data_IF_628888200663
#
_entry.id   IF_628888200663
#
_cell.length_a   1.000
_cell.length_b   1.000
_cell.length_c   1.000
_cell.angle_alpha   90.00
_cell.angle_beta   90.00
_cell.angle_gamma   90.00
#
_symmetry.space_group_name_H-M   'P 1'
#
loop_
_entity.id
_entity.type
_entity.pdbx_description
1 polymer ?
#
# COMPACT_ATOMS: atom_id res chain seq x y z
N UNK A 1 -32.26 4.38 -4.71
CA UNK A 1 -31.37 5.18 -3.69
C UNK A 1 -30.26 3.51 -2.91
N UNK A 2 -29.18 3.18 -3.67
CA UNK A 2 -28.72 1.77 -3.38
C UNK A 2 -28.04 1.83 -2.27
N UNK A 3 -28.86 1.82 -0.74
CA UNK A 3 -28.15 1.40 0.45
C UNK A 3 -26.59 0.65 0.02
N UNK A 4 -26.05 1.58 0.74
CA UNK A 4 -24.42 0.95 1.03
C UNK A 4 -24.29 -0.87 1.36
N UNK A 5 -23.27 -1.62 0.77
CA UNK A 5 -23.21 -3.17 1.37
C UNK A 5 -22.86 -2.97 2.80
N UNK A 6 -22.48 -1.78 3.64
CA UNK A 6 -22.37 -2.09 5.07
C UNK A 6 -23.64 -1.81 5.82
N UNK A 7 -24.63 -1.16 5.11
CA UNK A 7 -26.28 -1.52 5.62
C UNK A 7 -26.99 -3.19 5.61
N UNK A 8 -26.25 -3.57 4.43
CA UNK A 8 -26.84 -5.11 4.50
C UNK A 8 -26.00 -5.94 4.76
N UNK A 9 -24.72 -5.70 5.47
CA UNK A 9 -23.63 -6.82 5.90
C UNK A 9 -24.46 -8.00 6.80
N UNK A 10 -25.08 -7.47 7.73
CA UNK A 10 -25.77 -7.94 8.78
C UNK A 10 -25.51 -8.29 9.85
N UNK A 11 -25.22 -8.46 10.93
CA UNK A 11 -25.44 -8.45 12.22
C UNK A 11 -23.80 -9.23 12.29
N UNK A 12 -23.70 -10.77 11.80
CA UNK A 12 -22.89 -11.81 11.68
C UNK A 12 -21.26 -11.36 10.66
N UNK A 13 -21.63 -10.71 9.58
CA UNK A 13 -20.35 -10.12 9.15
C UNK A 13 -19.56 -9.33 10.33
N UNK A 14 -20.01 -8.33 11.22
CA UNK A 14 -19.97 -7.67 11.66
C UNK A 14 -18.98 -7.94 12.80
N UNK A 15 -19.81 -9.09 13.65
CA UNK A 15 -18.87 -10.06 14.65
C UNK A 15 -17.38 -10.96 13.85
N UNK A 16 -18.14 -11.21 13.06
CA UNK A 16 -16.60 -11.93 12.33
C UNK A 16 -15.68 -11.04 11.47
N UNK A 17 -16.10 -9.90 10.91
CA UNK A 17 -15.12 -8.80 10.98
C UNK A 17 -14.82 -8.20 12.34
N UNK A 18 -15.06 -7.96 13.43
CA UNK A 18 -14.56 -7.53 14.69
C UNK A 18 -13.28 -8.84 15.26
N UNK A 19 -14.46 -10.38 15.29
CA UNK A 19 -13.27 -11.24 15.82
C UNK A 19 -12.30 -11.53 15.22
N UNK A 20 -12.39 -11.45 13.58
CA UNK A 20 -10.62 -11.58 12.90
C UNK A 20 -9.91 -10.51 12.62
N UNK A 21 -10.43 -9.37 12.87
CA UNK A 21 -9.49 -8.48 13.09
C UNK A 21 -9.10 -8.21 14.32
N UNK A 22 -9.02 -8.33 15.76
CA UNK A 22 -8.94 -8.89 17.06
C UNK A 22 -7.99 -9.50 16.80
N UNK A 23 -8.58 -10.85 16.30
CA UNK A 23 -7.76 -11.78 16.72
C UNK A 23 -6.09 -12.18 15.89
N UNK A 24 -6.35 -11.76 14.64
CA UNK A 24 -5.13 -11.39 13.45
C UNK A 24 -4.54 -10.49 13.72
N UNK A 25 -5.03 -9.36 14.18
CA UNK A 25 -4.48 -8.12 14.60
C UNK A 25 -3.68 -7.96 16.05
N UNK A 26 -3.81 -9.33 16.83
CA UNK A 26 -2.80 -8.77 17.99
C UNK A 26 -1.64 -9.94 17.51
N UNK A 27 -1.65 -10.54 16.43
CA UNK A 27 -0.40 -10.58 16.17
C UNK A 27 0.43 -9.81 16.12
N UNK A 28 0.36 -8.36 15.46
CA UNK A 28 1.08 -7.09 15.57
C UNK A 28 1.87 -6.74 16.61
N UNK A 29 0.92 -7.06 18.00
CA UNK A 29 1.37 -6.74 19.21
C UNK A 29 2.24 -7.47 19.90
N UNK A 30 2.51 -8.72 19.60
CA UNK A 30 2.93 -10.21 20.85
C UNK A 30 4.62 -9.68 20.50
N UNK A 31 4.99 -8.98 20.04
CA UNK A 31 6.51 -9.41 20.00
C UNK A 31 7.30 -7.54 20.27
N UNK A 32 8.62 -7.43 20.84
CA UNK A 32 9.01 -6.47 20.46
C UNK A 32 9.63 -5.81 19.54
N UNK A 33 9.48 -6.90 18.33
CA UNK A 33 9.55 -6.57 16.92
C UNK A 33 8.81 -7.43 16.10
N UNK A 34 8.54 -6.86 14.84
CA UNK A 34 7.67 -7.04 14.09
C UNK A 34 8.92 -8.31 12.73
N UNK A 35 8.67 -9.54 12.91
CA UNK A 35 10.00 -10.03 11.86
C UNK A 35 9.10 -9.76 10.40
N UNK A 36 9.04 -8.59 10.37
CA UNK A 36 9.12 -7.16 9.08
C UNK A 36 10.52 -7.46 8.28
N UNK A 37 11.19 -7.61 7.30
CA UNK A 37 12.17 -7.65 6.60
C UNK A 37 12.62 -6.75 6.47
N UNK A 38 11.66 -5.52 5.78
CA UNK A 38 12.19 -3.88 5.34
C UNK A 38 11.46 -3.09 6.49
N UNK A 39 11.46 -3.37 7.66
CA UNK A 39 10.59 -2.79 8.31
C UNK A 39 11.67 -2.01 9.33
N UNK A 40 12.91 -2.16 9.74
CA UNK A 40 14.30 -1.78 10.22
C UNK A 40 14.12 -0.46 9.75
N UNK A 41 14.23 -0.45 7.89
CA UNK A 41 14.49 0.38 7.20
C UNK A 41 13.85 1.34 6.98
N UNK A 42 12.46 0.76 6.88
CA UNK A 42 11.06 1.98 7.21
C UNK A 42 11.21 2.89 8.67
N UNK A 43 11.46 2.18 9.56
CA UNK A 43 11.54 3.10 10.81
C UNK A 43 12.60 3.79 10.61
N UNK A 44 14.03 3.53 10.05
CA UNK A 44 15.13 4.56 9.94
C UNK A 44 14.76 5.65 9.56
N UNK A 45 14.06 5.59 8.01
CA UNK A 45 13.56 6.64 7.27
C UNK A 45 12.25 7.65 7.92
N UNK A 46 11.57 6.89 8.24
CA UNK A 46 10.70 8.20 9.26
C UNK A 46 11.30 8.64 10.30
N UNK A 47 12.70 7.79 11.16
CA UNK A 47 12.71 8.78 11.95
C UNK A 47 13.98 9.89 11.14
N UNK A 48 14.33 10.26 10.29
CA UNK A 48 14.67 11.24 9.55
C UNK A 48 13.86 12.01 9.34
N UNK A 49 12.65 12.11 9.69
CA UNK A 49 11.95 13.15 9.61
C UNK A 49 11.47 14.21 10.70
N UNK A 50 12.00 13.67 11.56
CA UNK A 50 12.09 14.38 12.91
C UNK A 50 13.99 14.58 13.14
N UNK A 51 14.99 13.47 13.45
CA UNK A 51 16.29 14.04 13.64
C UNK A 51 16.94 15.29 12.13
N UNK A 52 16.22 14.89 10.68
CA UNK A 52 16.81 15.79 9.52
C UNK A 52 16.18 17.60 9.70
N UNK A 53 15.14 17.56 10.74
CA UNK A 53 15.10 18.93 11.48
C UNK A 53 16.28 19.47 12.41
N UNK A 54 16.84 18.68 13.08
CA UNK A 54 17.84 18.98 13.90
C UNK A 54 19.05 19.48 13.03
N UNK A 55 19.38 20.71 13.22
CA UNK A 55 20.61 21.35 12.58
C UNK A 55 21.96 20.45 12.66
N UNK A 56 22.14 19.93 13.94
CA UNK A 56 23.53 19.60 14.48
C UNK A 56 23.61 18.00 14.19
N UNK A 57 22.12 17.58 13.74
CA UNK A 57 22.09 15.96 13.58
C UNK A 57 22.83 15.91 12.27
N UNK A 58 23.45 14.11 12.28
CA UNK A 58 24.35 13.63 11.86
C UNK A 58 23.39 12.86 10.52
N UNK A 59 21.76 13.20 10.64
CA UNK A 59 20.95 13.30 9.55
C UNK A 59 20.43 14.30 8.70
N UNK A 60 20.93 15.89 9.92
CA UNK A 60 21.00 17.14 8.84
C UNK A 60 22.18 16.70 7.25
N UNK A 61 23.03 16.47 8.32
CA UNK A 61 24.28 16.61 7.68
C UNK A 61 24.35 15.74 6.45
N UNK A 62 23.73 14.57 6.61
CA UNK A 62 24.06 13.42 5.04
C UNK A 62 22.37 13.09 4.35
N UNK A 63 21.23 13.35 4.79
CA UNK A 63 19.85 13.60 4.65
C UNK A 63 19.33 14.72 4.19
N UNK A 64 18.64 14.47 2.63
CA UNK A 64 17.85 15.94 1.73
C UNK A 64 16.20 14.99 2.39
N UNK A 65 15.44 15.71 3.37
CA UNK A 65 13.80 15.34 3.05
C UNK A 65 13.34 15.48 1.89
N UNK A 66 12.88 15.29 1.08
CA UNK A 66 11.55 15.53 0.34
C UNK A 66 10.23 15.82 1.03
N UNK A 67 9.94 17.13 1.11
CA UNK A 67 8.79 17.47 0.89
C UNK A 67 7.25 17.92 0.25
N UNK A 68 7.96 17.27 -0.86
CA UNK A 68 6.76 17.56 -2.02
C UNK A 68 5.84 15.86 -1.98
N UNK A 69 4.64 16.18 -2.65
CA UNK A 69 3.80 15.19 -2.56
C UNK A 69 4.69 13.91 -3.41
N UNK A 70 5.19 12.94 -2.82
CA UNK A 70 5.77 11.85 -3.18
C UNK A 70 4.96 10.72 -2.76
N UNK A 71 5.21 9.15 -4.05
CA UNK A 71 4.83 8.23 -3.41
C UNK A 71 5.19 7.68 -1.79
N UNK A 72 4.70 6.51 -0.88
CA UNK A 72 5.18 6.23 -0.19
C UNK A 72 4.32 7.53 1.65
N UNK A 73 3.98 8.88 0.65
CA UNK A 73 3.70 9.64 1.99
C UNK A 73 2.45 9.15 2.95
N UNK A 74 1.56 8.29 2.74
CA UNK A 74 0.42 7.85 3.20
C UNK A 74 1.05 7.29 3.85
N UNK A 75 1.69 6.32 3.94
CA UNK A 75 2.56 5.51 5.20
C UNK A 75 3.39 6.46 6.46
N UNK A 76 3.79 6.89 5.23
CA UNK A 76 5.32 7.44 6.14
C UNK A 76 4.79 8.81 7.39
N UNK A 77 4.25 9.44 6.31
CA UNK A 77 3.22 10.64 7.29
C UNK A 77 2.56 9.88 7.96
N UNK A 78 1.42 8.90 8.39
CA UNK A 78 0.82 8.30 9.44
C UNK A 78 1.58 7.80 10.20
N UNK A 79 2.51 7.23 10.02
CA UNK A 79 3.70 6.45 11.35
C UNK A 79 3.98 7.69 11.99
N UNK A 80 4.47 8.71 11.33
CA UNK A 80 5.52 10.15 11.83
C UNK A 80 4.17 10.63 12.63
N UNK A 81 2.90 11.11 12.39
CA UNK A 81 1.80 11.64 13.06
C UNK A 81 1.73 10.85 14.24
N UNK A 82 1.28 9.65 14.09
CA UNK A 82 1.02 8.52 15.04
C UNK A 82 2.45 8.89 16.27
N UNK A 83 3.37 8.60 15.73
CA UNK A 83 4.87 8.98 16.83
C UNK A 83 4.69 9.77 17.14
N UNK A 84 4.03 10.85 17.52
CA UNK A 84 3.67 12.16 18.49
C UNK A 84 3.59 11.33 19.97
N UNK A 85 2.65 9.91 19.83
CA UNK A 85 1.83 10.11 20.92
C UNK A 85 2.26 8.60 21.04
N UNK A 86 3.25 8.00 20.74
CA UNK A 86 3.98 6.46 21.27
C UNK A 86 5.17 6.22 20.27
N UNK A 87 5.78 5.18 20.56
CA UNK A 87 6.61 4.95 19.67
C UNK A 87 6.87 4.45 18.33
N UNK A 88 7.78 4.68 17.40
CA UNK A 88 7.44 4.47 16.11
C UNK A 88 7.32 3.05 15.71
N UNK A 89 7.65 1.87 16.48
CA UNK A 89 6.98 0.70 15.81
C UNK A 89 5.37 0.58 16.31
N UNK A 90 5.35 1.25 17.18
CA UNK A 90 3.48 1.11 18.43
C UNK A 90 2.86 1.59 16.93
N UNK A 91 3.37 2.76 16.23
CA UNK A 91 2.63 3.53 15.17
C UNK A 91 2.50 2.84 13.51
N UNK A 92 3.68 1.81 13.53
CA UNK A 92 3.45 1.06 12.73
C UNK A 92 2.41 -0.39 12.56
N UNK A 93 2.61 -0.85 13.99
CA UNK A 93 1.65 -1.89 14.70
C UNK A 93 0.20 -1.19 13.97
N UNK A 94 -0.02 -0.18 14.56
CA UNK A 94 -1.73 0.53 14.39
C UNK A 94 -1.73 0.92 13.16
N UNK A 95 -0.69 1.27 12.02
CA UNK A 95 -1.03 1.40 10.61
C UNK A 95 -1.49 -0.17 9.83
N UNK A 96 -0.34 -0.70 10.35
CA UNK A 96 -1.04 -2.41 9.68
C UNK A 96 -2.24 -2.82 9.99
N UNK A 97 -2.45 -2.58 11.99
CA UNK A 97 -4.17 -2.81 12.08
C UNK A 97 -5.05 -2.23 11.25
N UNK A 98 -4.83 -1.33 11.22
CA UNK A 98 -5.88 -0.44 10.70
C UNK A 98 -5.64 -0.58 8.62
N UNK A 99 -5.04 -1.02 8.67
CA UNK A 99 -4.97 -2.16 7.03
C UNK A 99 -5.39 -3.43 7.10
N UNK A 100 -5.39 -3.95 7.70
CA UNK A 100 -5.75 -5.25 7.89
C UNK A 100 -7.20 -4.98 8.16
N UNK A 101 -7.89 -4.12 8.62
CA UNK A 101 -9.56 -3.49 9.00
C UNK A 101 -10.05 -3.26 7.91
N UNK A 102 -9.24 -2.02 7.16
CA UNK A 102 -9.71 -1.78 5.77
C UNK A 102 -9.82 -2.33 5.05
N UNK A 103 -9.04 -3.10 4.30
CA UNK A 103 -8.93 -4.16 3.32
C UNK A 103 -9.96 -4.43 2.75
N UNK A 104 -10.80 -5.61 4.05
CA UNK A 104 -12.10 -6.12 3.66
C UNK A 104 -13.21 -5.08 3.51
N UNK A 105 -13.20 -3.93 4.44
CA UNK A 105 -14.60 -2.86 3.64
C UNK A 105 -14.36 -2.65 2.37
N UNK A 106 -13.08 -1.78 1.81
CA UNK A 106 -13.09 -1.52 0.84
C UNK A 106 -12.79 -2.48 -0.20
N UNK A 107 -12.70 -3.67 -0.36
CA UNK A 107 -13.24 -5.26 -0.89
C UNK A 107 -14.01 -5.83 -1.23
N UNK A 108 -15.09 -5.11 -0.23
CA UNK A 108 -16.56 -5.42 0.15
C UNK A 108 -17.31 -4.28 -0.44
N UNK A 109 -16.81 -3.16 -0.72
CA UNK A 109 -17.25 -2.11 -1.58
C UNK A 109 -17.16 -2.56 -2.73
N UNK A 110 -15.89 -2.77 -3.16
CA UNK A 110 -15.62 -3.24 -4.46
C UNK A 110 -16.19 -4.22 -5.61
N UNK A 111 -17.14 -5.16 -4.25
CA UNK A 111 -17.34 -6.14 -5.03
C UNK A 111 -18.82 -5.73 -5.05
N UNK A 112 -19.18 -5.34 -4.09
CA UNK A 112 -20.82 -4.67 -4.33
C UNK A 112 -20.90 -3.92 -5.54
N UNK A 113 -19.72 -3.08 -5.87
CA UNK A 113 -19.81 -2.05 -7.15
C UNK A 113 -19.63 -3.15 -8.27
N UNK A 114 -19.33 -4.25 -8.30
CA UNK A 114 -19.09 -4.99 -9.14
C UNK A 114 -20.17 -6.04 -9.42
N UNK A 115 -21.37 -6.18 -8.67
CA UNK A 115 -21.96 -6.66 -8.71
C UNK A 115 -22.28 -8.32 -7.44
N UNK A 116 -21.55 -8.41 -6.77
CA UNK A 116 -20.76 -9.28 -6.05
C UNK A 116 -21.05 -9.26 -4.62
N UNK A 117 -20.95 -10.20 -3.97
CA UNK A 117 -21.68 -10.41 -2.85
C UNK A 117 -19.97 -10.35 -1.88
N UNK A 118 -20.78 -9.32 -1.68
CA UNK A 118 -19.29 -8.19 -0.27
C UNK A 118 -18.83 -9.14 1.23
N UNK A 119 -19.59 -10.08 0.93
CA UNK A 119 -19.16 -10.83 2.74
C UNK A 119 -17.78 -11.84 2.35
N UNK A 120 -17.72 -11.88 0.99
CA UNK A 120 -16.52 -12.97 0.35
C UNK A 120 -15.12 -11.44 0.83
N UNK A 121 -15.38 -10.71 0.83
CA UNK A 121 -14.14 -9.99 1.37
C UNK A 121 -13.41 -10.24 2.42
N UNK A 122 -14.53 -10.83 4.17
CA UNK A 122 -13.46 -11.25 5.21
C UNK A 122 -12.61 -12.08 4.60
N UNK A 123 -12.73 -12.83 4.05
CA UNK A 123 -11.45 -14.06 3.15
C UNK A 123 -10.12 -12.84 2.77
N UNK A 124 -10.08 -11.66 2.98
CA UNK A 124 -8.64 -10.88 2.62
C UNK A 124 -7.98 -10.50 3.92
N UNK A 125 -8.57 -10.96 5.27
CA UNK A 125 -8.10 -10.93 6.34
C UNK A 125 -6.92 -12.22 6.68
N UNK A 126 -7.47 -13.11 6.84
CA UNK A 126 -6.46 -14.01 6.58
C UNK A 126 -5.52 -13.93 5.64
N UNK A 127 -5.53 -13.69 4.26
CA UNK A 127 -4.99 -13.61 2.98
C UNK A 127 -4.23 -12.28 3.55
N UNK A 128 -4.01 -11.46 4.15
CA UNK A 128 -3.20 -10.26 4.60
C UNK A 128 -2.08 -10.64 4.50
N UNK A 129 -2.02 -11.68 5.84
CA UNK A 129 -0.25 -12.33 6.31
C UNK A 129 -0.23 -13.80 5.08
N UNK A 130 0.69 -12.57 4.18
CA UNK A 130 1.05 -13.37 2.95
C UNK A 130 2.65 -12.46 2.48
N UNK A 131 3.36 -13.17 1.79
CA UNK A 131 4.58 -12.85 1.48
C UNK A 131 5.14 -11.13 1.29
N UNK A 132 4.06 -10.23 0.74
CA UNK A 132 4.26 -8.59 0.80
C UNK A 132 4.01 -8.37 2.19
N UNK A 133 3.38 -8.67 3.03
CA UNK A 133 3.80 -8.16 4.29
C UNK A 133 5.31 -8.76 5.19
N UNK A 134 5.82 -10.18 5.09
CA UNK A 134 6.95 -10.46 5.36
C UNK A 134 7.67 -9.70 4.83
N UNK A 135 8.16 -9.46 3.82
CA UNK A 135 9.11 -8.68 3.41
C UNK A 135 9.06 -7.15 3.62
N UNK A 136 7.80 -6.47 4.23
CA UNK A 136 7.81 -5.49 5.02
C UNK A 136 7.22 -4.41 3.87
N UNK A 137 6.25 -4.67 2.75
CA UNK A 137 6.16 -3.63 1.78
C UNK A 137 4.36 -3.31 2.27
N UNK A 138 4.58 -2.56 3.45
CA UNK A 138 3.81 -2.18 4.32
C UNK A 138 2.98 -1.14 3.71
N UNK A 139 3.78 -0.12 3.14
CA UNK A 139 3.31 0.75 2.00
C UNK A 139 2.48 0.49 0.93
N UNK A 140 2.74 -0.93 0.65
CA UNK A 140 1.97 -1.64 -0.18
C UNK A 140 0.58 -2.08 0.46
N UNK A 141 0.88 -2.99 1.10
CA UNK A 141 -0.31 -3.68 2.25
C UNK A 141 -1.37 -2.68 2.74
N UNK A 142 -0.83 -1.17 2.97
CA UNK A 142 -1.52 0.04 2.96
C UNK A 142 -2.58 1.11 1.98
N UNK A 143 -1.90 0.27 0.57
CA UNK A 143 -2.49 1.04 -0.85
C UNK A 143 -3.21 -0.21 -0.97
N UNK A 144 -3.75 -1.26 -0.90
CA UNK A 144 -4.82 -2.39 -1.27
C UNK A 144 -6.20 -1.24 -0.61
N UNK A 145 -6.52 -1.59 0.44
CA UNK A 145 -7.83 -0.68 0.82
C UNK A 145 -7.77 0.38 -0.58
N UNK A 146 -7.13 1.09 -0.10
CA UNK A 146 -7.12 2.23 -0.97
C UNK A 146 -7.26 2.30 -2.85
N UNK A 147 -6.64 1.60 -2.99
CA UNK A 147 -6.71 0.94 -4.60
C UNK A 147 -8.12 0.09 -5.02
N UNK A 148 -9.18 -0.48 -3.82
CA UNK A 148 -10.24 -1.27 -4.06
C UNK A 148 -10.88 -0.14 -3.90
N UNK A 149 -11.14 0.80 -3.41
CA UNK A 149 -11.55 2.17 -2.53
C UNK A 149 -11.60 3.22 -3.96
N UNK A 150 -10.21 3.20 -4.88
CA UNK A 150 -10.12 4.15 -6.50
C UNK A 150 -10.60 3.54 -7.76
N UNK A 151 -10.90 2.08 -7.60
CA UNK A 151 -11.44 0.85 -8.85
C UNK A 151 -12.97 1.33 -8.11
N UNK A 152 -13.47 0.85 -7.09
CA UNK A 152 -14.48 1.19 -6.65
C UNK A 152 -15.32 2.85 -7.45
N UNK A 153 -14.61 3.78 -7.09
CA UNK A 153 -15.08 5.39 -7.39
C UNK A 153 -15.13 4.80 -8.62
N UNK A 154 -14.20 4.65 -9.15
CA UNK A 154 -13.83 4.70 -10.83
C UNK A 154 -15.57 3.77 -11.71
N UNK A 155 -15.74 2.78 -11.17
CA UNK A 155 -16.66 2.22 -11.60
C UNK A 155 -18.01 2.94 -11.74
N UNK A 156 -18.44 3.20 -10.29
CA UNK A 156 -19.29 4.30 -9.72
C UNK A 156 -19.23 5.77 -10.81
N UNK A 157 -18.30 6.23 -11.05
CA UNK A 157 -18.13 7.02 -11.77
C UNK A 157 -18.73 6.75 -13.53
N UNK A 158 -17.96 5.70 -14.17
CA UNK A 158 -18.24 5.22 -15.34
C UNK A 158 -20.02 5.07 -15.37
N UNK A 159 -20.82 4.61 -14.15
CA UNK A 159 -21.83 4.68 -14.62
C UNK A 159 -22.64 5.67 -14.01
N UNK A 160 -22.19 7.08 -13.91
CA UNK A 160 -22.65 8.59 -13.41
C UNK A 160 -23.78 8.08 -11.83
N UNK A 161 -23.36 6.76 -11.52
CA UNK A 161 -23.52 7.05 -10.00
C UNK A 161 -22.85 7.49 -9.20
N UNK A 162 -21.61 7.52 -9.23
CA UNK A 162 -19.76 8.10 -8.37
C UNK A 162 -19.86 9.90 -8.82
N UNK A 163 -19.12 10.03 -7.99
CA UNK A 163 -18.65 11.68 -7.87
C UNK A 163 -16.97 11.50 -8.39
N UNK A 164 -16.63 12.34 -9.31
CA UNK A 164 -15.45 12.72 -9.81
C UNK A 164 -14.64 13.16 -8.99
N UNK A 165 -15.09 14.07 -7.96
CA UNK A 165 -14.30 14.45 -6.69
C UNK A 165 -13.81 13.18 -6.07
N UNK A 166 -14.62 11.80 -5.51
CA UNK A 166 -14.37 10.88 -5.10
C UNK A 166 -13.15 10.09 -5.73
N UNK A 167 -13.32 10.01 -7.04
CA UNK A 167 -12.46 9.27 -8.13
C UNK A 167 -11.29 9.93 -8.04
N UNK A 168 -11.13 11.55 -8.06
CA UNK A 168 -9.82 12.25 -7.77
C UNK A 168 -9.30 11.71 -6.42
N UNK A 169 -10.16 12.11 -5.25
CA UNK A 169 -9.38 11.75 -4.07
C UNK A 169 -8.75 10.40 -3.63
N UNK A 170 -9.43 9.65 -4.09
CA UNK A 170 -9.12 7.83 -3.97
C UNK A 170 -7.78 7.89 -5.30
N UNK A 171 -8.05 8.56 -6.17
CA UNK A 171 -6.58 7.89 -7.12
C UNK A 171 -5.16 8.93 -6.59
N UNK A 172 -5.49 10.19 -6.10
CA UNK A 172 -4.69 10.94 -5.14
C UNK A 172 -3.90 10.17 -4.11
N UNK A 173 -4.90 9.71 -3.67
CA UNK A 173 -4.63 9.01 -2.07
C UNK A 173 -3.75 7.73 -2.52
N UNK A 174 -3.84 6.79 -3.53
CA UNK A 174 -3.72 5.64 -4.59
C UNK A 174 -1.96 6.11 -4.98
N UNK A 175 -2.22 7.49 -5.40
CA UNK A 175 -0.60 7.60 -5.72
C UNK A 175 0.19 8.16 -4.76
N UNK A 176 0.06 8.41 -3.47
CA UNK A 176 0.61 8.89 -2.35
C UNK A 176 0.74 7.92 -1.47
N UNK A 177 0.17 6.27 -1.76
CA UNK A 177 -0.06 5.46 -1.09
C UNK A 177 1.33 4.83 -1.56
N UNK A 178 1.10 4.40 -2.67
CA UNK A 178 2.33 3.52 -3.48
C UNK A 178 2.24 3.80 -5.02
N UNK A 179 3.42 4.02 -5.63
CA UNK A 179 3.43 4.40 -6.95
C UNK A 179 3.40 2.91 -7.84
N UNK A 180 3.79 1.49 -7.46
CA UNK A 180 3.49 0.86 -8.49
C UNK A 180 1.82 0.35 -8.29
N UNK A 181 1.22 0.81 -7.00
CA UNK A 181 -0.48 0.17 -7.59
C UNK A 181 -1.43 1.45 -8.28
N UNK A 182 -0.41 2.91 -8.34
CA UNK A 182 -1.43 3.73 -8.76
C UNK A 182 -0.65 3.40 -10.41
N UNK A 183 0.26 3.29 -10.67
CA UNK A 183 -0.08 2.56 -12.52
C UNK A 183 -0.53 1.47 -12.63
N UNK A 184 -0.56 0.38 -11.64
CA UNK A 184 -1.36 -0.55 -12.08
C UNK A 184 -3.19 0.12 -11.96
N UNK A 185 -3.04 0.38 -11.25
CA UNK A 185 -4.56 1.38 -11.80
C UNK A 185 -4.38 2.09 -12.94
N UNK A 186 -3.62 3.21 -13.03
CA UNK A 186 -3.64 3.48 -14.36
C UNK A 186 -3.80 2.93 -15.50
N UNK A 187 -2.72 2.14 -15.47
CA UNK A 187 -3.09 0.69 -17.06
C UNK A 187 -4.33 0.42 -17.03
N UNK A 188 -4.97 -0.56 -15.49
CA UNK A 188 -6.49 -0.72 -16.40
C UNK A 188 -7.56 0.27 -16.39
N UNK A 189 -7.40 1.11 -16.43
CA UNK A 189 -8.10 2.54 -16.79
C UNK A 189 -8.30 2.91 -18.37
N UNK A 190 -6.39 2.82 -18.78
CA UNK A 190 -6.09 3.12 -20.31
C UNK A 190 -6.29 2.28 -20.93
N UNK A 191 -6.49 0.14 -20.48
CA UNK A 191 -6.82 -0.31 -21.25
C UNK A 191 -7.90 -0.20 -21.64
N UNK A 192 -8.85 0.34 -20.50
CA UNK A 192 -10.34 0.28 -20.53
C UNK A 192 -10.94 1.10 -21.59
N UNK A 193 -10.03 2.54 -21.48
CA UNK A 193 -10.14 3.71 -22.65
C UNK A 193 -10.18 3.22 -24.39
N UNK A 194 -8.68 2.32 -24.32
CA UNK A 194 -8.63 2.23 -25.40
C UNK A 194 -9.79 0.88 -26.04
N UNK A 195 -9.66 0.16 -25.41
CA UNK A 195 -10.72 -1.09 -26.27
C UNK A 195 -12.29 -0.43 -26.05
N UNK A 196 -13.07 0.27 -25.20
CA UNK A 196 -14.23 0.83 -25.23
C UNK A 196 -14.61 1.87 -26.23
N UNK A 197 -13.65 3.01 -25.85
CA UNK A 197 -13.57 4.32 -26.94
C UNK A 197 -14.79 4.93 -26.43
N UNK A 198 -15.76 4.90 -25.41
CA UNK A 198 -16.99 5.66 -24.74
C UNK A 198 -16.46 7.21 -24.42
N UNK A 199 -17.11 7.47 -24.67
CA UNK A 199 -17.37 9.57 -23.90
C UNK A 199 -17.61 9.17 -22.49
N UNK A 200 -18.10 7.88 -21.73
CA UNK A 200 -17.52 7.94 -20.22
C UNK A 200 -16.35 7.60 -20.12
N UNK A 201 -15.67 6.52 -20.50
CA UNK A 201 -14.15 6.75 -20.62
C UNK A 201 -13.38 7.35 -20.51
N UNK A 202 -13.61 8.30 -21.50
CA UNK A 202 -12.71 9.59 -21.68
C UNK A 202 -13.02 10.68 -20.60
N UNK A 203 -14.29 11.01 -20.25
CA UNK A 203 -14.69 11.97 -19.27
C UNK A 203 -14.24 11.45 -17.97
N UNK A 204 -13.53 10.33 -17.77
CA UNK A 204 -13.04 10.14 -16.64
C UNK A 204 -11.25 10.19 -16.47
N UNK A 205 -10.64 10.80 -17.26
CA UNK A 205 -9.85 11.59 -17.84
C UNK A 205 -9.43 13.10 -17.00
N UNK A 206 -10.91 13.50 -17.01
CA UNK A 206 -10.74 14.76 -15.25
C UNK A 206 -10.79 14.46 -14.44
N UNK A 207 -11.36 13.88 -13.55
CA UNK A 207 -10.63 13.41 -12.32
C UNK A 207 -9.35 12.84 -11.55
N UNK A 208 -8.89 11.93 -13.13
CA UNK A 208 -8.07 11.42 -13.18
C UNK A 208 -6.28 12.14 -13.73
N UNK A 209 -6.70 13.19 -13.89
CA UNK A 209 -5.81 14.07 -13.98
C UNK A 209 -5.19 14.59 -12.52
N UNK A 210 -6.12 14.38 -11.49
CA UNK A 210 -5.74 15.10 -10.49
C UNK A 210 -4.46 14.38 -9.50
N UNK A 211 -4.09 12.92 -9.66
CA UNK A 211 -2.71 12.50 -9.19
C UNK A 211 -1.53 12.78 -9.93
N UNK A 212 -1.34 13.32 -11.45
CA UNK A 212 -1.20 13.53 -12.50
C UNK A 212 -0.17 14.69 -12.11
N UNK A 213 -1.38 15.89 -11.41
CA UNK A 213 -0.55 17.02 -11.24
C UNK A 213 -0.20 17.38 -9.96
N UNK A 214 -0.67 16.55 -8.63
CA UNK A 214 -0.15 16.21 -7.90
C UNK A 214 1.31 15.74 -7.56
N UNK A 215 1.66 14.04 -9.19
CA UNK A 215 2.89 13.97 -8.45
C UNK A 215 3.88 14.34 -9.22
N UNK A 216 3.42 15.57 -10.37
CA UNK A 216 4.17 16.28 -11.32
C UNK A 216 5.68 16.89 -10.24
N UNK A 217 5.46 16.99 -9.54
CA UNK A 217 6.78 18.18 -8.64
C UNK A 217 8.08 16.95 -8.82
N UNK A 218 7.24 15.61 -7.93
CA UNK A 218 8.09 13.93 -7.92
C UNK A 218 8.42 14.05 -9.53
N UNK A 219 8.03 13.84 -10.54
CA UNK A 219 8.21 13.52 -11.69
C UNK A 219 9.22 14.84 -12.26
N UNK A 220 9.42 15.38 -12.07
CA UNK A 220 10.33 16.38 -12.15
C UNK A 220 11.44 16.54 -11.45
N UNK A 221 11.48 16.48 -10.39
CA UNK A 221 12.84 16.08 -9.28
C UNK A 221 13.35 14.75 -9.98
N UNK A 222 12.27 14.27 -10.19
CA UNK A 222 13.38 12.38 -10.91
C UNK A 222 13.77 12.63 -12.23
N UNK A 223 13.34 13.30 -12.78
CA UNK A 223 13.94 13.52 -14.21
C UNK A 223 15.10 14.65 -14.28
N UNK A 224 14.85 15.35 -13.77
CA UNK A 224 16.31 16.47 -13.42
C UNK A 224 17.23 15.92 -12.91
N UNK A 225 17.30 15.00 -11.86
CA UNK A 225 18.05 13.62 -11.05
C UNK A 225 18.63 14.87 -9.77
N UNK A 226 17.04 15.78 -9.42
CA UNK A 226 17.74 16.00 -8.35
C UNK A 226 17.82 15.70 -6.77
N UNK A 227 17.02 14.17 -6.74
CA UNK A 227 17.28 13.39 -5.64
C UNK A 227 18.39 12.73 -6.03
N UNK A 228 19.19 12.79 -4.53
CA UNK A 228 20.65 11.91 -4.58
C UNK A 228 19.95 10.70 -4.56
N UNK A 229 20.50 10.22 -5.83
CA UNK A 229 20.40 8.59 -5.90
C UNK A 229 22.06 9.03 -5.32
N UNK A 230 22.11 8.11 -3.87
CA UNK A 230 23.27 7.59 -3.50
C UNK A 230 24.32 7.38 -4.23
N UNK A 231 25.72 8.02 -4.57
CA UNK A 231 26.33 7.59 -5.25
C UNK A 231 26.46 5.87 -4.82
N UNK A 232 26.52 4.57 -5.90
CA UNK A 232 26.40 3.11 -6.04
C UNK A 232 28.17 3.25 -5.74
N UNK A 233 28.63 3.29 -4.24
CA UNK A 233 29.82 2.94 -3.71
C UNK A 233 30.02 1.09 -4.43
N UNK A 234 30.62 1.26 -5.68
CA UNK A 234 31.35 0.45 -6.70
C UNK A 234 31.99 -0.14 -5.25
N UNK A 235 31.26 -1.95 -5.25
CA UNK A 235 32.16 -2.83 -3.61
C UNK A 235 31.08 -3.71 -4.14
N UNK A 236 29.46 -4.17 -3.69
CA UNK A 236 28.61 -4.88 -3.98
C UNK A 236 28.16 -5.43 -5.52
N UNK A 237 29.02 -6.70 -5.36
CA UNK A 237 28.45 -7.51 -6.87
C UNK A 237 26.78 -7.38 -6.83
N UNK A 238 25.95 -7.13 -7.54
CA UNK A 238 24.95 -7.60 -7.41
C UNK A 238 24.75 -8.48 -8.80
N UNK A 239 25.08 -9.78 -8.04
CA UNK A 239 25.18 -10.78 -8.92
C UNK A 239 23.15 -11.49 -9.50
N UNK A 240 23.31 -11.15 -10.61
CA UNK A 240 22.59 -11.58 -11.80
C UNK A 240 22.14 -12.76 -12.09
N UNK A 241 21.72 -13.17 -11.57
CA UNK A 241 21.13 -14.82 -12.14
C UNK A 241 21.17 -14.58 -13.42
N UNK A 242 21.55 -15.66 -14.26
CA UNK A 242 20.64 -15.67 -16.05
C UNK A 242 19.30 -16.17 -15.51
N UNK A 243 18.32 -15.51 -16.90
CA UNK A 243 16.91 -15.91 -16.52
C UNK A 243 16.37 -16.97 -16.66
N UNK A 244 17.22 -18.14 -17.15
CA UNK A 244 17.28 -19.55 -16.77
C UNK A 244 17.12 -20.13 -15.40
N UNK A 245 17.86 -19.50 -14.47
CA UNK A 245 18.21 -19.57 -13.20
C UNK A 245 16.73 -19.44 -12.38
N UNK A 246 16.57 -17.84 -12.81
CA UNK A 246 15.40 -17.23 -12.31
C UNK A 246 14.57 -17.84 -12.60
N UNK A 247 14.04 -18.10 -13.40
CA UNK A 247 12.79 -19.13 -13.78
C UNK A 247 12.86 -20.48 -13.06
N UNK A 248 13.88 -21.67 -12.73
CA UNK A 248 13.77 -22.74 -12.22
C UNK A 248 13.78 -21.94 -10.97
N UNK A 249 14.05 -21.16 -10.28
CA UNK A 249 13.99 -20.71 -8.88
C UNK A 249 12.39 -19.90 -8.70
N UNK A 250 11.72 -20.21 -9.39
CA UNK A 250 10.53 -18.73 -9.53
C UNK A 250 9.45 -19.23 -8.06
N UNK A 251 9.46 -20.84 -7.87
CA UNK A 251 8.46 -21.07 -7.40
C UNK A 251 9.41 -20.33 -5.78
N UNK A 252 10.15 -20.72 -5.70
CA UNK A 252 11.04 -20.45 -4.17
C UNK A 252 11.18 -18.92 -4.30
N UNK A 253 11.17 -18.32 -5.35
CA UNK A 253 11.05 -16.46 -4.84
C UNK A 253 9.76 -16.36 -4.48
N UNK A 254 8.88 -17.00 -4.98
CA UNK A 254 7.55 -16.52 -5.01
C UNK A 254 7.10 -17.35 -3.23
N UNK A 255 7.62 -17.90 -2.91
CA UNK A 255 7.22 -18.56 -1.24
C UNK A 255 8.02 -18.76 -0.16
N UNK A 256 9.40 -18.29 -0.43
CA UNK A 256 10.54 -18.30 0.02
C UNK A 256 10.94 -16.87 0.22
N UNK A 257 10.94 -16.37 1.59
CA UNK A 257 12.10 -14.93 2.35
C UNK A 257 13.28 -14.87 2.52
N UNK A 258 13.77 -16.25 2.98
CA UNK A 258 14.49 -17.31 3.20
C UNK A 258 15.42 -18.34 2.37
N UNK A 259 16.70 -18.33 2.40
CA UNK A 259 17.00 -19.65 1.91
C UNK A 259 16.94 -20.62 2.92
N UNK A 260 17.06 -22.12 2.39
CA UNK A 260 16.41 -23.03 3.13
C UNK A 260 15.20 -23.13 4.07
N UNK A 261 15.06 -23.78 5.00
CA UNK A 261 13.68 -24.35 5.93
C UNK A 261 13.71 -23.16 6.55
N UNK A 262 14.06 -22.12 6.90
CA UNK A 262 14.06 -21.05 7.83
C UNK A 262 12.70 -20.38 7.86
N UNK A 263 11.63 -20.66 6.48
CA UNK A 263 10.47 -19.75 6.09
C UNK A 263 9.72 -20.46 6.80
N UNK A 264 10.20 -22.52 6.36
CA UNK A 264 9.08 -23.74 6.86
C UNK A 264 8.99 -23.83 8.77
N UNK A 265 9.70 -22.96 9.01
CA UNK A 265 9.81 -22.69 10.80
C UNK A 265 9.22 -21.12 11.32
N UNK A 266 9.21 -20.10 10.10
CA UNK A 266 8.48 -19.13 10.75
C UNK A 266 7.24 -19.34 10.57
N UNK A 267 7.14 -20.13 9.41
CA UNK A 267 5.64 -20.44 9.41
C UNK A 267 4.82 -21.03 10.54
N UNK A 268 5.45 -21.81 10.62
CA UNK A 268 4.77 -22.57 11.70
C UNK A 268 5.53 -22.08 12.90
N UNK A 269 6.29 -21.00 13.41
CA UNK A 269 5.84 -20.40 14.68
C UNK A 269 5.16 -18.95 14.64
N UNK A 270 4.61 -18.87 13.98
CA UNK A 270 3.36 -17.82 13.30
C UNK A 270 1.96 -18.07 13.50
N UNK A 271 1.85 -19.97 13.14
CA UNK A 271 0.62 -20.53 13.70
C UNK A 271 -0.09 -20.60 15.25
#
# INVERSE_FOLDING_TARGET
MNSSFLQRAGFAFWVLWGALGVSLGAAFFQGPLLPLRDLPDHLALISLLDHGRIPESVANEHYLIQWTPVPYWVFYGSVWLLARFMDYLQAVQWVLLLALLLTPLALARLFHVCGRDGRWALLSMPLFFNHNLMWGWISYCLAIPILAMALSAWIEHQRKEGSGRALAGWSCGLFLAHAQLAAFFALIVLLRILFSRTRTALRSLIPLSAPVVLGLPWLIARALGTHGRGETVAGDAVIFHDPVTRMKRLADHMTNCYSGSLDDWLWLGTL
#
